data_IF_290953691428
#
_entry.id   IF_290953691428
#
_cell.length_a   1.000
_cell.length_b   1.000
_cell.length_c   1.000
_cell.angle_alpha   90.00
_cell.angle_beta   90.00
_cell.angle_gamma   90.00
#
_symmetry.space_group_name_H-M   'P 1'
#
loop_
_entity.id
_entity.type
_entity.pdbx_description
1 polymer ?
#
# COMPACT_ATOMS: atom_id res chain seq x y z
N UNK A 1 7.84 13.58 -3.45
CA UNK A 1 7.69 13.50 -1.60
C UNK A 1 7.77 14.81 -1.21
N UNK A 2 7.29 15.63 -0.44
CA UNK A 2 6.82 16.87 -0.15
C UNK A 2 7.91 17.13 1.17
N UNK A 3 8.42 18.04 1.69
CA UNK A 3 9.22 18.49 2.75
C UNK A 3 8.98 17.66 4.30
N UNK A 4 7.63 17.51 4.51
CA UNK A 4 7.21 16.87 5.82
C UNK A 4 7.50 15.05 5.58
N UNK A 5 7.49 14.62 4.50
CA UNK A 5 7.60 13.65 4.58
C UNK A 5 8.94 13.42 4.26
N UNK A 6 9.69 13.61 3.32
CA UNK A 6 11.40 13.86 3.40
C UNK A 6 11.92 13.52 4.91
N UNK A 7 11.20 15.20 5.76
CA UNK A 7 11.74 15.48 7.09
C UNK A 7 11.88 13.91 8.10
N UNK A 8 10.28 13.71 8.18
CA UNK A 8 10.26 12.23 8.73
C UNK A 8 10.59 10.61 8.22
N UNK A 9 11.29 10.79 6.78
CA UNK A 9 11.76 10.22 6.02
C UNK A 9 13.74 9.84 6.79
N UNK A 10 13.92 11.09 6.85
CA UNK A 10 15.47 11.50 7.12
C UNK A 10 15.41 10.87 9.01
N UNK A 11 14.37 11.35 9.76
CA UNK A 11 14.82 10.69 11.25
C UNK A 11 14.75 9.20 11.22
N UNK A 12 13.64 8.45 10.38
CA UNK A 12 13.96 7.10 10.26
C UNK A 12 15.61 6.90 9.65
N UNK A 13 15.73 7.43 8.54
CA UNK A 13 17.17 6.92 7.75
C UNK A 13 18.05 7.30 8.88
N UNK A 14 18.34 7.88 9.51
CA UNK A 14 19.33 8.41 10.87
C UNK A 14 19.19 7.13 11.66
N UNK A 15 18.44 6.40 11.83
CA UNK A 15 18.43 5.65 13.14
C UNK A 15 19.24 4.02 12.48
N UNK A 16 19.39 3.76 10.99
CA UNK A 16 20.08 3.07 10.56
C UNK A 16 21.51 2.88 10.24
N UNK A 17 21.71 2.26 10.63
CA UNK A 17 23.62 1.89 9.83
C UNK A 17 23.67 2.43 8.74
N UNK A 18 24.75 2.76 8.20
CA UNK A 18 25.73 3.46 6.77
C UNK A 18 25.04 2.33 5.79
N UNK A 19 25.38 0.74 6.03
CA UNK A 19 25.21 -0.22 5.40
C UNK A 19 23.50 -0.66 5.30
N UNK A 20 22.55 -0.59 5.96
CA UNK A 20 21.07 -0.37 6.23
C UNK A 20 21.15 0.73 5.26
N UNK A 21 21.11 1.71 5.37
CA UNK A 21 20.97 2.80 4.42
C UNK A 21 21.11 2.81 2.69
N UNK A 22 22.41 2.01 2.75
CA UNK A 22 22.81 1.40 0.64
C UNK A 22 21.57 0.92 0.74
N UNK A 23 21.52 -0.07 1.55
CA UNK A 23 20.70 -1.31 0.93
C UNK A 23 18.87 -0.66 0.60
N UNK A 24 18.67 0.53 0.75
CA UNK A 24 17.26 0.98 0.56
C UNK A 24 17.23 1.14 -0.81
N UNK A 25 16.48 0.39 -1.65
CA UNK A 25 16.11 0.04 -3.22
C UNK A 25 15.71 1.87 -3.65
N UNK A 26 14.50 1.68 -3.23
CA UNK A 26 13.57 2.84 -3.49
C UNK A 26 12.67 3.50 -2.33
N UNK A 27 12.58 4.87 -2.02
CA UNK A 27 11.76 5.57 -1.22
C UNK A 27 10.32 6.08 -2.02
N UNK A 28 9.05 6.26 -1.64
CA UNK A 28 8.51 6.91 -1.52
C UNK A 28 7.42 7.46 -0.81
N UNK A 29 6.76 8.28 -0.78
CA UNK A 29 5.49 9.14 0.35
C UNK A 29 3.81 9.15 -0.32
N UNK A 30 3.16 8.77 0.17
CA UNK A 30 1.95 8.72 0.08
C UNK A 30 0.93 8.50 1.06
N UNK A 31 -0.66 8.45 0.83
CA UNK A 31 -1.57 8.16 1.53
C UNK A 31 -2.02 6.44 0.66
N UNK A 32 -3.31 5.61 1.05
CA UNK A 32 -3.74 4.60 0.97
C UNK A 32 -5.12 5.49 0.57
N UNK A 33 -6.37 4.47 -0.41
CA UNK A 33 -7.43 4.54 -0.59
C UNK A 33 -7.55 6.42 -1.59
N UNK A 34 -8.73 6.37 -1.76
CA UNK A 34 -9.23 7.75 -2.63
C UNK A 34 -10.33 8.39 -1.97
N UNK A 35 -10.30 8.39 -0.68
CA UNK A 35 -10.98 9.74 -0.39
C UNK A 35 -10.51 9.56 1.64
N UNK A 36 -10.36 10.70 1.78
CA UNK A 36 -9.91 11.36 2.76
C UNK A 36 -11.17 10.18 4.76
N UNK A 37 -11.61 9.65 4.48
CA UNK A 37 -12.07 8.93 5.67
C UNK A 37 -10.81 7.96 5.38
N UNK A 38 -11.27 6.96 4.22
CA UNK A 38 -10.23 5.99 4.24
C UNK A 38 -9.00 5.85 4.30
N UNK A 39 -8.19 7.21 3.47
CA UNK A 39 -7.00 7.60 3.77
C UNK A 39 -6.81 7.87 5.24
N UNK A 40 -7.33 8.21 5.91
CA UNK A 40 -6.96 8.61 7.50
C UNK A 40 -6.78 7.53 8.48
N UNK A 41 -8.06 6.31 8.09
CA UNK A 41 -8.26 5.05 8.88
C UNK A 41 -7.17 4.20 8.32
N UNK A 42 -6.77 4.15 6.72
CA UNK A 42 -5.61 2.85 6.47
C UNK A 42 -4.35 3.89 7.67
N UNK A 43 -4.37 5.11 7.48
CA UNK A 43 -2.89 5.01 7.62
C UNK A 43 -2.71 4.77 9.02
N UNK A 44 -3.77 5.29 9.89
CA UNK A 44 -4.19 4.68 11.75
C UNK A 44 -3.98 3.30 11.55
N UNK A 45 -4.60 2.71 10.66
CA UNK A 45 -4.36 0.82 10.46
C UNK A 45 -3.05 0.09 10.36
N UNK A 46 -2.21 0.89 9.52
CA UNK A 46 -1.10 0.17 8.93
C UNK A 46 -0.11 0.69 10.22
N UNK A 47 -0.14 1.87 10.76
CA UNK A 47 0.72 2.49 12.18
C UNK A 47 0.31 1.18 13.41
N UNK A 48 -0.79 0.92 13.34
CA UNK A 48 -0.86 0.05 14.60
C UNK A 48 -0.54 -1.79 14.34
N UNK A 49 -0.41 -1.96 12.79
CA UNK A 49 0.42 -3.00 12.76
C UNK A 49 -0.84 -4.13 12.22
N UNK A 50 -2.13 -3.27 11.89
CA UNK A 50 -3.46 -4.41 11.52
C UNK A 50 -3.44 -4.39 10.14
N UNK A 51 -3.23 -2.93 9.16
CA UNK A 51 -3.02 -3.07 7.94
C UNK A 51 -1.52 -3.47 7.79
N UNK A 52 -1.66 -4.81 6.81
CA UNK A 52 0.04 -5.48 6.89
C UNK A 52 0.04 -5.15 5.24
N UNK A 53 -0.88 -5.49 4.47
CA UNK A 53 -0.76 -6.24 2.88
C UNK A 53 -2.04 -4.78 2.54
N UNK A 54 -1.38 -4.49 0.96
CA UNK A 54 -2.42 -4.06 -0.10
C UNK A 54 -2.02 -4.32 -1.20
N UNK A 55 -3.08 -4.06 -2.07
CA UNK A 55 -3.31 -4.32 -4.01
C UNK A 55 -3.77 -3.56 -4.93
N UNK A 56 -3.26 -3.52 -5.96
CA UNK A 56 -3.30 -2.69 -7.00
C UNK A 56 -3.34 -3.39 -7.82
N UNK A 57 -4.29 -2.75 -9.23
CA UNK A 57 -4.33 -3.62 -10.93
C UNK A 57 -2.74 -3.41 -11.63
N UNK A 58 -2.73 -4.93 -11.81
CA UNK A 58 -0.98 -5.13 -12.76
C UNK A 58 -1.39 -4.15 -13.68
N UNK A 59 -2.30 -3.94 -14.59
CA UNK A 59 -2.11 -2.95 -15.60
C UNK A 59 -1.69 -1.37 -15.70
N UNK A 60 -1.95 -0.96 -14.26
CA UNK A 60 -0.86 0.38 -14.21
C UNK A 60 0.90 0.05 -14.47
N UNK A 61 1.03 -0.87 -13.80
CA UNK A 61 2.36 -1.06 -14.23
C UNK A 61 2.63 -1.70 -15.86
N UNK A 62 1.85 -2.53 -15.89
CA UNK A 62 2.29 -3.28 -17.50
C UNK A 62 1.46 -2.62 -18.78
N UNK A 63 1.00 -1.46 -18.43
CA UNK A 63 -0.03 -0.92 -19.80
C UNK A 63 0.25 0.94 -19.64
N UNK A 64 0.15 1.30 -17.88
CA UNK A 64 0.72 2.70 -17.75
C UNK A 64 1.95 3.67 -17.18
N UNK A 65 2.49 2.57 -17.10
CA UNK A 65 4.33 2.65 -17.33
C UNK A 65 4.69 3.24 -15.71
N UNK A 66 3.90 2.69 -14.74
CA UNK A 66 3.96 2.64 -12.90
C UNK A 66 5.19 1.48 -12.82
N UNK A 67 5.86 1.84 -11.82
CA UNK A 67 7.06 1.16 -11.78
C UNK A 67 6.09 -0.21 -10.44
N UNK A 68 6.68 -1.40 -10.57
CA UNK A 68 6.63 -2.42 -10.12
C UNK A 68 6.84 -1.81 -8.35
N UNK A 69 6.38 -2.29 -7.65
CA UNK A 69 6.72 -2.49 -6.13
C UNK A 69 7.97 -3.44 -6.47
N UNK A 70 8.83 -3.18 -5.29
CA UNK A 70 9.83 -3.81 -5.02
C UNK A 70 9.89 -4.08 -3.45
N UNK A 71 10.76 -5.13 -2.91
CA UNK A 71 10.95 -5.71 -1.84
C UNK A 71 12.35 -4.93 -1.13
N UNK A 72 11.98 -4.31 0.20
CA UNK A 72 12.90 -3.22 0.54
C UNK A 72 12.30 -1.53 0.01
N UNK A 73 11.59 -1.57 -0.62
CA UNK A 73 11.04 -0.42 -0.65
C UNK A 73 10.61 0.14 0.81
N UNK A 74 10.37 1.44 1.03
CA UNK A 74 10.24 2.38 1.99
C UNK A 74 9.38 3.60 1.38
N UNK A 75 8.03 3.25 2.31
CA UNK A 75 7.15 4.40 2.00
C UNK A 75 6.72 5.03 3.17
N UNK A 76 6.81 6.30 3.25
CA UNK A 76 5.91 7.08 4.09
C UNK A 76 4.88 6.65 4.04
N UNK A 77 3.73 6.38 5.09
CA UNK A 77 2.58 6.67 4.89
C UNK A 77 1.03 7.91 5.54
N UNK A 78 1.05 8.58 4.66
CA UNK A 78 0.61 9.64 5.15
C UNK A 78 -1.16 9.79 5.60
N UNK A 79 -1.29 11.00 6.21
CA UNK A 79 -2.77 10.98 6.30
C UNK A 79 -3.51 11.58 4.92
N UNK A 80 -4.71 12.01 4.76
CA UNK A 80 -4.98 12.53 3.98
C UNK A 80 -4.57 13.94 3.18
N UNK A 81 -4.12 14.59 4.30
CA UNK A 81 -3.60 16.17 4.40
C UNK A 81 -2.36 15.70 4.15
N UNK A 82 -1.45 14.88 3.84
CA UNK A 82 -0.46 14.59 3.65
C UNK A 82 0.72 14.78 5.07
N UNK A 83 0.28 14.66 6.05
CA UNK A 83 0.95 14.65 7.79
C UNK A 83 1.53 13.22 7.53
N UNK A 84 2.97 13.13 7.22
CA UNK A 84 3.52 11.68 8.00
C UNK A 84 2.73 10.93 8.99
N UNK A 85 2.51 9.74 9.36
CA UNK A 85 2.03 8.26 9.99
C UNK A 85 3.03 7.85 10.75
N UNK A 86 3.71 6.74 9.56
CA UNK A 86 4.73 6.23 9.74
C UNK A 86 5.20 5.60 8.70
N UNK A 87 6.48 4.97 8.48
CA UNK A 87 7.65 4.62 7.33
C UNK A 87 6.90 2.82 7.57
N UNK A 88 6.74 2.18 6.41
CA UNK A 88 6.44 0.51 6.16
C UNK A 88 7.93 0.55 5.12
N UNK A 89 8.09 -0.97 4.89
CA UNK A 89 9.36 -1.67 4.07
C UNK A 89 8.32 -2.37 3.43
N UNK A 90 8.37 -2.79 2.59
CA UNK A 90 7.22 -4.02 1.59
C UNK A 90 8.86 -5.48 1.75
N UNK A 91 8.08 -6.17 1.77
CA UNK A 91 8.45 -7.60 2.30
C UNK A 91 8.22 -8.67 1.36
N UNK A 92 7.26 -8.56 0.88
CA UNK A 92 6.38 -9.34 -0.10
C UNK A 92 6.13 -8.81 -1.66
N UNK A 93 6.46 -9.34 -2.43
CA UNK A 93 5.94 -8.74 -3.69
C UNK A 93 5.45 -10.01 -5.18
N UNK A 94 3.85 -10.17 -4.80
CA UNK A 94 3.38 -11.37 -5.86
C UNK A 94 2.01 -10.51 -6.58
N UNK A 95 1.73 -11.39 -7.14
CA UNK A 95 0.49 -11.35 -8.02
C UNK A 95 -0.25 -12.49 -8.05
N UNK A 96 -1.77 -12.23 -7.91
CA UNK A 96 -2.83 -12.85 -8.24
C UNK A 96 -3.95 -12.55 -8.62
N UNK A 97 -5.05 -13.38 -9.45
CA UNK A 97 -6.46 -13.07 -9.90
C UNK A 97 -6.95 -11.97 -8.80
N UNK A 98 -8.08 -11.07 -9.37
CA UNK A 98 -8.62 -10.59 -8.16
C UNK A 98 -10.00 -12.14 -7.76
N UNK A 99 -9.96 -13.10 -8.29
CA UNK A 99 -10.97 -14.02 -8.33
C UNK A 99 -10.50 -15.10 -6.84
N UNK A 100 -9.09 -14.96 -7.00
CA UNK A 100 -8.10 -15.67 -6.48
C UNK A 100 -7.43 -15.53 -5.11
N UNK A 101 -7.66 -13.71 -4.56
CA UNK A 101 -7.50 -13.46 -3.54
C UNK A 101 -8.64 -14.28 -2.36
N UNK A 102 -7.48 -14.86 -1.25
CA UNK A 102 -7.88 -15.14 -0.10
C UNK A 102 -8.19 -14.50 1.40
N UNK A 103 -8.85 -15.14 1.87
CA UNK A 103 -9.29 -14.64 3.30
C UNK A 103 -8.22 -14.21 3.96
N UNK A 104 -6.58 -14.74 4.04
CA UNK A 104 -5.80 -14.15 4.85
C UNK A 104 -5.44 -13.09 4.31
N UNK A 105 -5.20 -13.07 2.53
CA UNK A 105 -4.91 -11.99 2.06
C UNK A 105 -5.94 -10.53 2.64
N UNK A 106 -7.16 -10.53 2.38
CA UNK A 106 -7.76 -10.03 3.22
C UNK A 106 -8.33 -9.47 4.10
N UNK A 107 -7.81 -10.46 5.29
CA UNK A 107 -7.64 -10.39 6.43
C UNK A 107 -6.30 -9.53 7.38
N UNK A 108 -5.27 -9.87 6.49
CA UNK A 108 -3.66 -8.76 6.21
C UNK A 108 -3.82 -7.45 5.57
N UNK A 109 -4.97 -6.82 5.00
CA UNK A 109 -5.26 -5.67 4.17
C UNK A 109 -6.05 -5.18 5.18
N UNK A 110 -6.85 -5.60 6.28
CA UNK A 110 -6.87 -5.06 7.83
C UNK A 110 -8.31 -4.67 8.01
N UNK A 111 -8.77 -3.63 6.59
CA UNK A 111 -9.87 -2.78 6.78
C UNK A 111 -11.12 -3.76 6.93
N UNK A 112 -12.14 -2.73 7.29
CA UNK A 112 -13.64 -3.33 7.82
C UNK A 112 -13.44 -4.09 9.09
N UNK A 113 -14.00 -5.52 8.59
CA UNK A 113 -14.20 -6.28 9.68
C UNK A 113 -13.73 -7.38 9.32
N UNK A 114 -12.35 -7.38 8.45
CA UNK A 114 -11.42 -8.05 8.20
C UNK A 114 -11.74 -9.70 7.24
N UNK A 115 -12.83 -9.42 6.73
CA UNK A 115 -13.42 -10.91 5.89
C UNK A 115 -13.45 -10.85 4.68
N UNK A 116 -13.47 -11.00 4.05
CA UNK A 116 -13.23 -11.73 2.39
C UNK A 116 -14.35 -11.37 1.48
N UNK A 117 -15.25 -11.07 2.24
CA UNK A 117 -16.65 -10.35 2.25
C UNK A 117 -16.84 -8.78 1.86
N UNK A 118 -16.36 -8.33 3.06
CA UNK A 118 -16.06 -7.23 2.91
C UNK A 118 -14.88 -6.93 1.92
N UNK A 119 -14.16 -7.44 2.16
CA UNK A 119 -12.68 -7.02 0.86
C UNK A 119 -13.12 -7.07 -0.50
N UNK A 120 -14.00 -8.10 -1.05
CA UNK A 120 -14.45 -8.01 -1.81
C UNK A 120 -15.54 -7.17 -2.58
N UNK A 121 -16.57 -6.16 -1.54
CA UNK A 121 -17.78 -5.52 -1.60
C UNK A 121 -16.83 -4.17 -1.95
N UNK A 122 -15.94 -3.42 -0.96
CA UNK A 122 -14.90 -2.40 -1.12
C UNK A 122 -13.91 -2.30 -2.22
N UNK A 123 -13.34 -3.37 -2.79
CA UNK A 123 -12.24 -3.80 -3.38
C UNK A 123 -13.13 -4.01 -4.75
N UNK A 124 -14.37 -4.26 -5.03
CA UNK A 124 -15.26 -4.20 -6.61
C UNK A 124 -15.62 -2.49 -7.17
N UNK A 125 -16.10 -1.81 -5.46
CA UNK A 125 -16.34 -0.75 -5.91
C UNK A 125 -15.08 0.30 -6.70
N UNK A 126 -13.75 -0.14 -5.74
CA UNK A 126 -12.86 1.12 -6.08
C UNK A 126 -12.55 0.55 -7.24
N UNK A 127 -11.90 -1.11 -8.19
CA UNK A 127 -11.49 -1.73 -9.34
C UNK A 127 -12.25 -1.21 -10.10
N UNK A 128 -13.71 -1.22 -10.18
CA UNK A 128 -14.42 -0.53 -10.89
C UNK A 128 -14.53 0.75 -11.18
N UNK A 129 -14.14 1.75 -10.40
CA UNK A 129 -14.23 3.18 -10.57
C UNK A 129 -12.24 3.03 -11.03
N UNK A 130 -10.99 2.49 -11.19
CA UNK A 130 -10.01 2.46 -11.29
C UNK A 130 -10.11 2.49 -12.93
N UNK A 131 -11.12 0.83 -13.22
CA UNK A 131 -11.51 0.47 -14.91
C UNK A 131 -12.12 1.55 -15.59
N UNK A 132 -13.04 2.40 -15.27
CA UNK A 132 -13.59 3.37 -15.35
C UNK A 132 -12.65 4.69 -16.46
N UNK A 133 -12.24 5.16 -15.29
CA UNK A 133 -10.63 5.87 -15.60
C UNK A 133 -10.09 5.49 -17.03
N UNK A 134 -9.48 4.32 -16.67
CA UNK A 134 -8.85 3.77 -17.67
C UNK A 134 -9.34 3.03 -19.12
N UNK A 135 -11.14 3.44 -19.08
CA UNK A 135 -11.44 3.18 -20.35
C UNK A 135 -11.70 1.59 -20.42
N UNK A 136 -11.58 0.80 -19.31
CA UNK A 136 -11.38 -0.81 -19.65
C UNK A 136 -12.55 -1.60 -19.00
N UNK A 137 -13.00 -2.68 -19.54
CA UNK A 137 -14.04 -3.54 -18.41
C UNK A 137 -13.37 -3.93 -17.18
N UNK A 138 -14.00 -3.78 -16.02
CA UNK A 138 -13.99 -4.62 -14.92
C UNK A 138 -14.51 -5.94 -15.25
N UNK A 139 -13.80 -6.94 -14.64
CA UNK A 139 -14.16 -8.63 -14.34
C UNK A 139 -13.13 -9.41 -13.26
N UNK A 140 -14.02 -10.24 -12.57
CA UNK A 140 -13.03 -10.59 -11.63
C UNK A 140 -11.63 -11.34 -11.72
N UNK A 141 -11.34 -11.77 -13.52
CA UNK A 141 -10.07 -12.24 -13.65
C UNK A 141 -8.98 -11.13 -13.84
N UNK A 142 -9.06 -9.52 -13.44
CA UNK A 142 -7.80 -9.24 -13.62
C UNK A 142 -6.74 -9.60 -12.72
N UNK A 143 -5.66 -9.56 -12.93
CA UNK A 143 -4.05 -9.21 -12.73
C UNK A 143 -4.57 -8.71 -11.52
N UNK A 144 -4.17 -8.50 -9.93
CA UNK A 144 -3.49 -7.68 -8.96
C UNK A 144 -2.16 -7.81 -8.53
N UNK A 145 -1.57 -6.93 -8.09
CA UNK A 145 -0.20 -6.97 -7.66
C UNK A 145 -0.37 -6.64 -6.30
N UNK A 146 0.09 -8.18 -5.57
CA UNK A 146 0.04 -8.08 -3.84
C UNK A 146 1.08 -7.18 -2.86
N UNK A 147 1.32 -6.85 -2.30
CA UNK A 147 2.39 -6.14 -1.54
C UNK A 147 1.74 -6.35 0.36
N UNK A 148 2.85 -7.19 -0.01
CA UNK A 148 3.10 -7.02 2.08
C UNK A 148 4.38 -6.09 2.86
N UNK A 149 4.24 -5.82 3.84
CA UNK A 149 4.95 -4.79 4.66
C UNK A 149 4.48 -4.96 5.94
N UNK A 150 6.08 -4.27 6.45
CA UNK A 150 5.53 -4.11 7.91
C UNK A 150 5.72 -2.64 8.49
N UNK A 151 5.70 -2.29 9.25
CA UNK A 151 6.02 -0.47 9.77
C UNK A 151 7.47 -0.96 10.07
N UNK A 152 8.13 -0.02 9.87
CA UNK A 152 9.77 0.62 10.43
C UNK A 152 9.72 1.57 11.58
N UNK A 153 8.69 2.27 11.54
CA UNK A 153 8.93 3.49 12.06
C UNK A 153 7.50 3.97 11.99
N UNK A 154 6.97 4.18 13.35
CA UNK A 154 7.84 4.67 14.80
C UNK A 154 7.92 2.82 15.50
N UNK A 155 9.26 3.09 15.51
CA UNK A 155 9.31 1.33 16.72
C UNK A 155 8.41 1.52 17.73
N UNK A 156 7.31 0.77 17.84
CA UNK A 156 6.46 0.41 19.36
C UNK A 156 7.42 -0.01 20.61
#
# INVERSE_FOLDING_TARGET
>A
MDARAKDYLEQFLELLSPEQREAVPSVSADYYCADEYNANVCADLVRIGQKTASCSLELWYREHGEIMPQVGHLQVVTNWDGDPVCVIRITDVSTCKYEDVTAEFAFAEGEGDRTLNWWRDAHTAFFRAECDELNIDWHEKRTLVLERFEVVYPVN
#
